data_IF_845724379115
#
_entry.id   IF_845724379115
#
_cell.length_a   1.000
_cell.length_b   1.000
_cell.length_c   1.000
_cell.angle_alpha   90.00
_cell.angle_beta   90.00
_cell.angle_gamma   90.00
#
_symmetry.space_group_name_H-M   'P 1'
#
loop_
_entity.id
_entity.type
_entity.pdbx_description
1 polymer ?
#
# COMPACT_ATOMS: atom_id res chain seq x y z
N UNK A 1 5.41 -0.24 -18.42
CA UNK A 1 5.71 -1.38 -18.97
C UNK A 1 5.16 -2.58 -17.34
N UNK A 2 5.16 -3.28 -17.44
CA UNK A 2 4.85 -3.55 -15.94
C UNK A 2 6.17 -5.45 -16.16
N UNK A 3 6.65 -5.51 -15.39
CA UNK A 3 7.33 -6.56 -15.13
C UNK A 3 6.76 -7.52 -13.90
N UNK A 4 6.70 -8.92 -13.98
CA UNK A 4 6.92 -9.64 -13.31
C UNK A 4 7.74 -10.73 -12.89
N UNK A 5 8.14 -10.49 -11.38
CA UNK A 5 8.72 -11.55 -10.85
C UNK A 5 9.22 -12.45 -9.84
N UNK A 6 9.37 -12.91 -9.19
CA UNK A 6 8.81 -14.26 -8.23
C UNK A 6 10.17 -13.42 -6.90
N UNK A 7 10.35 -12.55 -6.61
CA UNK A 7 10.75 -12.33 -5.17
C UNK A 7 9.57 -11.67 -4.32
N UNK A 8 9.99 -11.46 -2.80
CA UNK A 8 9.84 -11.32 -1.37
C UNK A 8 9.79 -9.50 -2.13
N UNK A 9 8.56 -8.56 -2.26
CA UNK A 9 8.36 -7.39 -1.90
C UNK A 9 9.43 -6.56 -1.36
N UNK A 10 9.64 -7.32 0.34
CA UNK A 10 10.65 -6.81 1.22
C UNK A 10 12.38 -6.85 1.14
N UNK A 11 12.63 -7.46 -0.47
CA UNK A 11 13.69 -7.80 -0.49
C UNK A 11 14.14 -7.20 -1.88
N UNK A 12 13.21 -6.09 -2.31
CA UNK A 12 13.22 -5.53 -3.37
C UNK A 12 14.59 -4.14 -2.83
N UNK A 13 15.22 -3.71 -3.61
CA UNK A 13 16.37 -2.17 -3.23
C UNK A 13 15.57 -1.58 -2.69
N UNK A 14 16.38 -0.87 -1.30
CA UNK A 14 15.22 -0.05 -0.67
C UNK A 14 14.72 1.76 -1.50
N UNK A 15 15.72 1.55 -2.81
CA UNK A 15 14.92 2.22 -3.60
C UNK A 15 13.96 2.49 -4.33
N UNK A 16 13.26 1.40 -4.41
CA UNK A 16 12.17 1.11 -5.14
C UNK A 16 10.88 1.15 -3.79
N UNK A 17 10.06 2.13 -4.14
CA UNK A 17 9.26 1.94 -3.35
C UNK A 17 8.09 1.21 -3.88
N UNK A 18 7.23 0.65 -2.08
CA UNK A 18 6.46 -0.72 -2.64
C UNK A 18 4.79 -0.18 -1.87
N UNK A 19 3.96 -0.64 -2.59
CA UNK A 19 2.80 -0.27 -1.96
C UNK A 19 1.62 -1.73 -1.43
N UNK A 20 1.20 -1.27 -1.35
CA UNK A 20 -0.16 -2.76 -0.41
C UNK A 20 -1.43 -2.04 -0.10
N UNK A 21 -2.87 -2.54 -0.11
CA UNK A 21 -4.21 -2.77 0.05
C UNK A 21 -4.33 -2.67 1.68
N UNK A 22 -4.69 -1.66 2.16
CA UNK A 22 -5.76 -1.96 3.15
C UNK A 22 -6.63 -1.16 3.75
N UNK A 23 -7.05 -1.67 4.94
CA UNK A 23 -8.32 -1.17 5.75
C UNK A 23 -8.27 0.61 5.95
N UNK A 24 -9.09 1.29 6.04
CA UNK A 24 -9.34 2.44 7.17
C UNK A 24 -8.58 2.50 8.63
N UNK A 25 -9.20 1.27 8.99
CA UNK A 25 -8.79 0.72 10.36
C UNK A 25 -7.81 0.70 10.63
N UNK A 26 -6.66 0.65 9.53
CA UNK A 26 -5.34 0.18 9.78
C UNK A 26 -5.18 -0.89 10.88
N UNK A 27 -5.89 -2.07 11.04
CA UNK A 27 -5.80 -3.36 11.50
C UNK A 27 -4.42 -4.42 11.72
N UNK A 28 -4.47 -4.09 10.11
CA UNK A 28 -3.36 -4.75 9.20
C UNK A 28 -2.57 -6.43 9.93
N UNK A 29 -3.87 -6.89 10.39
CA UNK A 29 -3.80 -8.48 11.16
C UNK A 29 -3.68 -9.30 10.09
N UNK A 30 -3.38 -9.51 9.02
CA UNK A 30 -2.92 -10.66 8.46
C UNK A 30 -2.39 -10.07 7.02
N UNK A 31 -1.74 -11.67 6.34
CA UNK A 31 -1.48 -11.24 5.54
C UNK A 31 0.15 -10.51 4.80
N UNK A 32 0.07 -9.84 3.83
CA UNK A 32 1.19 -9.11 3.95
C UNK A 32 1.34 -7.90 4.35
N UNK A 33 0.14 -7.29 5.06
CA UNK A 33 -0.13 -6.17 5.54
C UNK A 33 0.97 -6.12 7.02
N UNK A 34 1.12 -7.57 7.82
CA UNK A 34 1.91 -7.52 9.04
C UNK A 34 3.22 -7.83 8.42
N UNK A 35 3.99 -7.90 7.14
CA UNK A 35 5.42 -7.57 7.24
C UNK A 35 5.38 -6.26 6.79
N UNK A 36 4.45 -5.81 6.28
CA UNK A 36 4.85 -3.70 6.14
C UNK A 36 4.48 -3.20 7.41
N UNK A 37 3.94 -3.89 8.30
CA UNK A 37 4.21 -3.59 10.30
C UNK A 37 5.66 -3.68 10.64
N UNK A 38 5.82 -5.52 10.31
CA UNK A 38 6.94 -5.15 10.86
C UNK A 38 7.94 -5.12 10.11
N UNK A 39 8.21 -4.14 8.89
CA UNK A 39 9.43 -3.78 8.19
C UNK A 39 9.52 -1.93 7.97
N UNK A 40 8.49 -1.66 8.07
CA UNK A 40 8.27 -0.32 8.04
C UNK A 40 7.95 0.13 9.47
N UNK A 41 7.27 -0.26 9.84
CA UNK A 41 6.44 -0.09 11.63
C UNK A 41 5.91 1.24 11.55
N UNK A 42 5.63 2.78 12.36
CA UNK A 42 5.61 3.90 11.69
C UNK A 42 3.63 3.73 11.47
N UNK A 43 3.04 2.83 12.22
CA UNK A 43 1.38 2.56 12.24
C UNK A 43 1.13 4.03 12.83
N UNK A 44 1.70 4.56 13.91
CA UNK A 44 1.97 6.12 14.48
C UNK A 44 1.08 6.86 13.31
N UNK A 45 2.73 7.00 12.50
CA UNK A 45 2.06 8.22 11.15
C UNK A 45 1.18 8.19 10.39
N UNK A 46 0.40 6.62 10.15
CA UNK A 46 -0.63 6.82 9.37
C UNK A 46 -1.69 7.05 9.69
N UNK A 47 -1.85 6.69 11.78
CA UNK A 47 -2.88 7.22 11.70
C UNK A 47 -3.10 8.99 11.85
N UNK A 48 -1.45 9.58 12.09
CA UNK A 48 -1.46 11.24 11.91
C UNK A 48 -2.24 11.67 10.42
N UNK A 49 -2.36 10.76 9.67
CA UNK A 49 -2.30 10.96 8.08
C UNK A 49 -4.08 11.07 8.28
N UNK A 50 -4.89 10.80 8.83
CA UNK A 50 -5.88 10.74 8.94
C UNK A 50 -7.03 10.17 7.52
N UNK A 51 -6.49 9.41 7.08
CA UNK A 51 -6.99 9.02 6.22
C UNK A 51 -8.34 8.16 5.65
N UNK A 52 -8.85 8.14 4.49
CA UNK A 52 -9.85 7.57 4.51
C UNK A 52 -9.77 6.69 2.87
N UNK A 53 -11.07 6.00 2.76
CA UNK A 53 -11.24 5.60 2.05
C UNK A 53 -10.96 6.13 0.44
N UNK A 54 -10.06 6.00 -0.43
CA UNK A 54 -9.58 6.78 -1.63
C UNK A 54 -8.24 7.15 -1.61
N UNK A 55 -7.69 7.26 -0.37
CA UNK A 55 -6.28 7.83 0.23
C UNK A 55 -5.23 6.89 0.32
N UNK A 56 -4.28 7.96 0.31
CA UNK A 56 -2.82 6.50 0.13
C UNK A 56 -2.04 7.24 1.11
N UNK A 57 -1.68 6.51 2.25
CA UNK A 57 -0.65 7.00 3.34
C UNK A 57 0.40 6.27 2.93
N UNK A 58 1.78 7.52 3.25
CA UNK A 58 3.10 7.00 2.86
C UNK A 58 4.00 6.67 4.46
N UNK A 59 4.79 5.87 4.49
CA UNK A 59 5.49 5.78 5.42
C UNK A 59 7.08 5.78 4.87
N UNK A 60 7.61 7.04 5.52
CA UNK A 60 8.93 6.31 4.87
C UNK A 60 10.28 6.28 6.29
N UNK A 61 10.84 4.69 6.03
CA UNK A 61 11.75 4.07 7.60
C UNK A 61 12.83 4.90 7.76
N UNK A 62 13.48 4.45 8.74
CA UNK A 62 14.55 4.86 9.20
C UNK A 62 15.75 4.37 8.08
N UNK A 63 15.46 3.91 7.10
CA UNK A 63 16.31 3.11 5.99
C UNK A 63 16.07 3.97 4.55
N UNK A 64 15.23 5.27 4.92
CA UNK A 64 14.99 5.73 3.73
C UNK A 64 14.25 5.16 2.95
N UNK A 65 13.94 3.64 3.07
CA UNK A 65 13.08 3.39 2.52
C UNK A 65 11.19 3.34 2.47
N UNK A 66 10.58 3.85 1.11
CA UNK A 66 9.43 4.73 1.44
C UNK A 66 8.54 3.16 1.19
N UNK A 67 6.95 3.65 1.74
CA UNK A 67 5.60 2.59 1.64
C UNK A 67 4.34 3.35 1.52
N UNK A 68 3.80 3.33 0.59
CA UNK A 68 2.92 3.10 0.00
C UNK A 68 1.26 2.36 0.66
N UNK A 69 0.53 2.69 1.54
CA UNK A 69 -0.83 2.72 2.20
C UNK A 69 -2.17 2.86 1.54
N UNK A 70 -2.70 2.15 0.03
CA UNK A 70 -3.39 2.05 -0.24
C UNK A 70 -4.71 1.93 0.55
N UNK A 71 -5.36 3.10 1.09
CA UNK A 71 -7.17 2.56 1.88
C UNK A 71 -8.02 2.45 0.29
N UNK A 72 -8.69 1.04 0.72
CA UNK A 72 -9.40 0.51 -0.39
C UNK A 72 -10.82 -0.27 0.28
N UNK A 73 -10.74 0.34 1.47
CA UNK A 73 -11.66 -0.63 2.18
C UNK A 73 -12.03 0.27 3.33
N UNK A 74 -13.34 0.26 4.11
CA UNK A 74 -13.95 0.84 5.44
C UNK A 74 -13.11 -0.05 6.85
N UNK A 75 -13.24 -1.42 6.73
CA UNK A 75 -12.87 -2.05 7.55
C UNK A 75 -12.26 -3.52 7.03
N UNK A 76 -11.01 -3.85 7.92
CA UNK A 76 -10.37 -4.86 7.88
C UNK A 76 -11.28 -6.36 7.34
N UNK A 77 -12.32 -6.60 7.51
CA UNK A 77 -13.61 -7.51 7.44
C UNK A 77 -14.42 -7.26 6.26
N UNK A 78 -13.80 -5.91 5.53
CA UNK A 78 -14.72 -6.06 4.39
C UNK A 78 -14.23 -5.98 3.17
N UNK A 79 -14.52 -5.90 2.07
CA UNK A 79 -14.27 -6.12 0.69
C UNK A 79 -14.14 -4.95 -0.03
N UNK A 80 -12.68 -4.08 -0.69
CA UNK A 80 -12.61 -3.47 -1.68
C UNK A 80 -13.93 -3.15 -2.95
N UNK A 81 -14.16 -2.32 -3.27
CA UNK A 81 -14.50 -2.38 -4.64
C UNK A 81 -13.58 -1.87 -5.43
N UNK A 82 -13.95 -2.43 -6.77
CA UNK A 82 -13.59 -1.63 -8.35
C UNK A 82 -13.50 -0.19 -7.90
N UNK A 83 -14.18 0.72 -7.97
CA UNK A 83 -14.45 1.93 -7.67
C UNK A 83 -13.30 2.55 -6.73
N UNK A 84 -13.55 1.74 -5.78
CA UNK A 84 -12.40 2.37 -4.39
C UNK A 84 -10.90 2.04 -4.70
N UNK A 85 -10.85 0.70 -5.23
CA UNK A 85 -9.28 0.49 -5.62
C UNK A 85 -8.98 1.40 -6.91
N UNK A 86 -9.90 1.86 -7.98
CA UNK A 86 -9.54 3.04 -9.22
C UNK A 86 -9.18 4.51 -8.43
N UNK A 87 -10.24 4.32 -7.44
CA UNK A 87 -9.77 6.01 -6.76
C UNK A 87 -8.06 5.62 -6.10
N UNK A 88 -7.94 4.49 -5.20
CA UNK A 88 -6.61 4.90 -4.48
C UNK A 88 -5.57 4.50 -5.39
N UNK A 89 -5.21 3.91 -6.52
CA UNK A 89 -4.58 3.77 -7.55
C UNK A 89 -4.29 5.49 -8.09
N UNK A 90 -5.43 5.95 -8.45
CA UNK A 90 -5.20 7.57 -8.92
C UNK A 90 -4.13 8.66 -7.96
N UNK A 91 -4.86 8.27 -6.26
CA UNK A 91 -4.40 8.96 -5.66
C UNK A 91 -2.44 8.43 -5.40
N UNK A 92 -2.26 7.15 -5.50
CA UNK A 92 -1.46 6.78 -5.69
C UNK A 92 -0.22 7.42 -6.25
N UNK A 93 -0.86 7.43 -7.87
CA UNK A 93 0.00 7.92 -8.96
C UNK A 93 0.03 9.56 -8.48
N UNK A 94 -0.96 10.03 -8.23
CA UNK A 94 -0.78 11.81 -7.73
C UNK A 94 0.32 11.76 -6.88
N UNK A 95 0.57 11.28 -5.70
CA UNK A 95 1.55 10.64 -4.85
C UNK A 95 3.13 10.09 -5.45
N UNK A 96 3.24 9.52 -5.85
CA UNK A 96 4.38 9.27 -6.80
C UNK A 96 5.24 10.31 -7.85
N UNK A 97 4.29 10.61 -8.60
CA UNK A 97 4.62 12.43 -9.21
C UNK A 97 4.98 12.84 -8.35
N UNK A 98 4.49 12.81 -7.18
CA UNK A 98 5.10 14.54 -6.38
C UNK A 98 6.56 14.37 -5.71
N UNK A 99 6.46 12.79 -5.51
CA UNK A 99 8.04 12.60 -5.11
C UNK A 99 8.52 12.05 -5.93
N UNK A 100 8.41 12.43 -7.12
CA UNK A 100 9.42 11.86 -8.46
C UNK A 100 9.54 11.10 -8.84
N UNK A 101 8.81 9.69 -8.64
CA UNK A 101 8.96 8.25 -8.27
C UNK A 101 8.36 7.53 -9.91
N UNK A 102 9.49 7.08 -10.01
CA UNK A 102 9.32 6.17 -11.52
C UNK A 102 8.68 4.45 -11.73
N UNK A 103 9.28 4.18 -10.59
CA UNK A 103 9.09 2.91 -10.54
C UNK A 103 8.52 2.58 -8.79
N UNK A 104 7.66 1.50 -9.23
CA UNK A 104 6.77 1.12 -8.07
C UNK A 104 6.98 -0.58 -7.60
N UNK A 105 7.31 -1.40 -6.42
CA UNK A 105 6.73 -3.08 -6.40
C UNK A 105 5.92 -2.81 -5.88
N UNK A 106 4.75 -3.59 -7.06
CA UNK A 106 3.81 -4.43 -5.83
C UNK A 106 3.27 -5.64 -5.94
N UNK A 107 2.58 -6.43 -5.56
CA UNK A 107 2.01 -7.54 -5.38
C UNK A 107 0.70 -7.53 -6.79
N UNK A 108 0.37 -8.36 -7.47
CA UNK A 108 -1.13 -8.51 -7.93
C UNK A 108 -2.31 -7.77 -6.74
N UNK A 109 -2.57 -6.79 -7.58
CA UNK A 109 -3.37 -6.45 -6.48
C UNK A 109 -5.35 -6.92 -7.40
N UNK A 110 -5.88 -6.42 -6.13
CA UNK A 110 -7.52 -7.40 -6.50
C UNK A 110 -7.56 -8.60 -6.04
N UNK A 111 -6.32 -9.75 -6.04
CA UNK A 111 -6.81 -11.10 -5.98
C UNK A 111 -6.33 -11.26 -4.13
N UNK A 112 -6.80 -12.27 -3.89
CA UNK A 112 -7.15 -12.94 -2.52
C UNK A 112 -8.13 -12.15 -1.44
N UNK A 113 -7.51 -12.06 -0.34
CA UNK A 113 -8.39 -11.84 0.56
C UNK A 113 -9.64 -10.29 0.34
N UNK A 114 -8.83 -8.84 -1.07
CA UNK A 114 -9.82 -8.20 -1.73
C UNK A 114 -10.85 -9.22 -2.42
N UNK A 115 -10.91 -9.91 -3.43
CA UNK A 115 -12.18 -10.63 -3.57
C UNK A 115 -12.50 -9.99 -5.39
N UNK A 116 -11.14 -9.27 -5.19
CA UNK A 116 -11.67 -8.29 -6.95
C UNK A 116 -10.94 -9.03 -7.88
N UNK A 117 -11.77 -10.67 -7.98
CA UNK A 117 -11.44 -11.40 -9.19
C UNK A 117 -12.15 -10.54 -10.84
#
# INVERSE_FOLDING_TARGET
>A
YLKEIDENLFNLPGEIPVAHCVAEDLRMRAGIAVGFKQHFGGIGQLFDQNLTVGDVGVIVNDRNETAFYMITKKSSGGKPTMQTLSVALRSLLIKMKAMNLAVLGVRKIGCGFDGLD
#
